data_IF_328259395387
#
_entry.id   IF_328259395387
#
_cell.length_a   1.000
_cell.length_b   1.000
_cell.length_c   1.000
_cell.angle_alpha   90.00
_cell.angle_beta   90.00
_cell.angle_gamma   90.00
#
_symmetry.space_group_name_H-M   'P 1'
#
loop_
_entity.id
_entity.type
_entity.pdbx_description
1 polymer ?
#
# COMPACT_ATOMS: atom_id res chain seq x y z
N UNK A 1 -7.01 -21.60 -5.27
CA UNK A 1 -7.32 -21.05 -4.18
C UNK A 1 -8.12 -19.71 -4.59
N UNK A 2 -9.60 -18.95 -4.42
CA UNK A 2 -9.80 -17.61 -5.27
C UNK A 2 -9.48 -17.19 -3.84
N UNK A 3 -8.85 -15.67 -4.48
CA UNK A 3 -8.60 -14.61 -3.71
C UNK A 3 -9.77 -14.22 -3.12
N UNK A 4 -9.78 -14.01 -1.90
CA UNK A 4 -11.10 -13.49 -1.18
C UNK A 4 -11.25 -12.01 -1.79
N UNK A 5 -12.62 -11.50 -1.87
CA UNK A 5 -12.68 -9.90 -2.83
C UNK A 5 -12.10 -9.11 -1.89
N UNK A 6 -11.94 -9.42 -1.06
CA UNK A 6 -11.45 -8.37 0.60
C UNK A 6 -9.74 -8.13 0.04
N UNK A 7 -9.41 -9.24 0.12
CA UNK A 7 -7.76 -9.84 -0.12
C UNK A 7 -7.26 -8.95 -1.72
N UNK A 8 -8.32 -9.26 -3.43
CA UNK A 8 -7.93 -8.47 -4.20
C UNK A 8 -8.39 -7.12 -4.09
N UNK A 9 -9.01 -6.28 -3.59
CA UNK A 9 -9.47 -5.33 -3.20
C UNK A 9 -7.97 -4.42 -2.77
N UNK A 10 -7.74 -4.69 -1.70
CA UNK A 10 -6.41 -4.24 -0.83
C UNK A 10 -5.43 -4.07 -1.58
N UNK A 11 -5.18 -5.40 -2.62
CA UNK A 11 -3.87 -5.22 -3.85
C UNK A 11 -4.30 -4.51 -4.66
N UNK A 12 -5.58 -4.12 -5.10
CA UNK A 12 -5.48 -3.01 -6.27
C UNK A 12 -5.16 -1.63 -5.71
N UNK A 13 -5.98 -1.12 -4.28
CA UNK A 13 -6.16 -0.39 -3.79
C UNK A 13 -4.28 -0.22 -3.52
N UNK A 14 -4.05 -0.47 -2.83
CA UNK A 14 -2.37 -0.60 -2.76
C UNK A 14 -1.31 -0.43 -4.06
N UNK A 15 -2.03 -1.36 -5.08
CA UNK A 15 -1.44 -0.78 -6.64
C UNK A 15 -1.27 0.29 -6.61
N UNK A 16 -2.69 1.01 -6.86
CA UNK A 16 -2.89 2.37 -7.11
C UNK A 16 -2.43 3.51 -6.72
N UNK A 17 -2.02 3.19 -5.10
CA UNK A 17 -1.31 4.14 -4.10
C UNK A 17 0.42 4.10 -4.78
N UNK A 18 0.61 2.86 -4.98
CA UNK A 18 2.44 3.01 -5.19
C UNK A 18 2.38 3.36 -6.53
N UNK A 19 1.57 3.21 -7.33
CA UNK A 19 1.69 4.25 -8.64
C UNK A 19 1.92 5.61 -9.02
N UNK A 20 1.04 6.35 -7.51
CA UNK A 20 0.35 7.34 -7.60
C UNK A 20 1.79 8.05 -6.47
N UNK A 21 2.54 7.15 -6.09
CA UNK A 21 3.95 7.67 -5.02
C UNK A 21 3.44 7.81 -3.56
N UNK A 22 1.91 7.00 -3.24
CA UNK A 22 1.99 6.76 -1.86
C UNK A 22 2.47 5.95 -1.35
N UNK A 23 3.59 5.73 -0.01
CA UNK A 23 4.14 5.16 0.74
C UNK A 23 3.38 4.25 1.88
N UNK A 24 4.04 3.33 2.41
CA UNK A 24 2.93 3.00 3.67
C UNK A 24 3.25 3.56 4.71
N UNK A 25 3.81 4.55 5.31
CA UNK A 25 3.78 5.55 5.94
C UNK A 25 3.11 6.45 5.91
N UNK A 26 2.21 6.67 4.97
CA UNK A 26 1.51 7.81 4.54
C UNK A 26 0.53 8.07 5.54
N UNK A 27 0.18 9.41 6.11
CA UNK A 27 -0.87 9.62 7.10
C UNK A 27 -1.82 10.90 6.59
N UNK A 28 -1.80 11.30 5.62
CA UNK A 28 -2.59 12.62 5.37
C UNK A 28 -3.77 12.25 4.87
N UNK A 29 -5.04 12.61 5.53
CA UNK A 29 -5.83 12.26 4.82
C UNK A 29 -6.21 12.75 3.99
N UNK A 30 -6.20 13.68 3.11
CA UNK A 30 -6.70 14.39 2.28
C UNK A 30 -5.83 13.41 0.85
N UNK A 31 -4.22 13.03 1.30
CA UNK A 31 -4.26 12.40 0.27
C UNK A 31 -4.55 10.67 0.21
N UNK A 32 -5.28 10.31 1.15
CA UNK A 32 -5.97 9.11 1.30
C UNK A 32 -7.26 9.12 0.61
N UNK A 33 -8.20 9.88 0.58
CA UNK A 33 -9.52 10.42 0.77
C UNK A 33 -9.80 9.92 -0.77
N UNK A 34 -9.22 9.78 -1.84
CA UNK A 34 -9.46 9.68 -2.94
C UNK A 34 -9.26 7.55 -3.37
N UNK A 35 -8.41 7.00 -2.24
CA UNK A 35 -8.69 5.92 -2.24
C UNK A 35 -10.01 4.99 -1.72
N UNK A 36 -9.86 5.65 -0.51
CA UNK A 36 -11.41 5.65 0.03
C UNK A 36 -12.65 5.77 -1.07
N UNK A 37 -12.46 6.36 -1.92
CA UNK A 37 -13.82 7.05 -2.80
C UNK A 37 -13.89 5.96 -3.90
N UNK A 38 -12.34 5.93 -4.36
CA UNK A 38 -12.83 3.99 -5.12
C UNK A 38 -12.56 2.35 -4.96
N UNK A 39 -12.74 2.45 -3.23
CA UNK A 39 -12.58 1.55 -2.91
C UNK A 39 -14.48 0.71 -2.89
N UNK A 40 -14.39 -0.61 -3.23
CA UNK A 40 -15.52 -1.43 -3.49
C UNK A 40 -16.18 -1.80 -2.10
N UNK A 41 -17.26 -1.38 -1.54
CA UNK A 41 -18.04 -1.15 -0.22
C UNK A 41 -18.50 -2.46 -0.24
N UNK A 42 -18.74 -3.50 -1.22
CA UNK A 42 -18.94 -4.72 -0.95
C UNK A 42 -18.07 -5.52 -0.73
N UNK A 43 -16.76 -4.83 -0.91
CA UNK A 43 -15.87 -5.80 -0.08
C UNK A 43 -15.00 -5.34 1.22
N UNK A 44 -15.59 -4.24 1.79
CA UNK A 44 -15.19 -4.04 3.32
C UNK A 44 -15.71 -2.58 3.58
N UNK A 45 -15.56 -2.35 4.50
CA UNK A 45 -15.43 -0.87 5.03
C UNK A 45 -14.05 0.15 3.97
N UNK A 46 -14.82 0.75 3.70
CA UNK A 46 -13.41 1.67 2.51
C UNK A 46 -12.14 2.34 3.06
N UNK A 47 -12.28 2.39 4.68
CA UNK A 47 -11.40 3.39 5.99
C UNK A 47 -10.47 2.62 5.82
N UNK A 48 -10.97 1.14 5.97
CA UNK A 48 -10.09 -0.12 6.55
C UNK A 48 -9.53 -0.89 5.31
N UNK A 49 -10.19 -1.00 4.21
CA UNK A 49 -9.30 -1.12 2.83
C UNK A 49 -8.25 -0.84 2.34
N UNK A 50 -8.28 0.52 2.73
CA UNK A 50 -7.44 1.88 2.40
C UNK A 50 -6.18 1.74 3.95
N UNK A 51 -6.22 1.52 5.09
CA UNK A 51 -5.23 1.21 6.10
C UNK A 51 -4.93 0.00 6.11
N UNK A 52 -5.64 -1.11 5.15
CA UNK A 52 -5.02 -2.78 5.16
C UNK A 52 -4.07 -2.48 3.75
N UNK A 53 -4.16 -1.57 2.79
CA UNK A 53 -3.25 -1.48 1.86
C UNK A 53 -2.04 -0.77 2.44
N UNK A 54 -2.32 0.21 3.06
CA UNK A 54 -0.88 0.52 3.82
C UNK A 54 0.07 -0.58 4.44
N UNK A 55 -0.59 -1.11 5.29
CA UNK A 55 0.05 -2.12 5.98
C UNK A 55 0.46 -3.09 4.88
N UNK A 56 0.09 -3.58 3.89
CA UNK A 56 0.04 -4.49 3.09
C UNK A 56 1.59 -4.36 2.17
N UNK A 57 1.70 -2.68 1.70
CA UNK A 57 2.49 -2.13 1.07
C UNK A 57 3.77 -2.09 2.03
N UNK A 58 3.59 -1.94 3.63
CA UNK A 58 4.49 -2.00 4.34
C UNK A 58 5.64 -3.39 4.01
N UNK A 59 4.08 -4.10 4.37
CA UNK A 59 4.58 -5.67 4.83
C UNK A 59 5.73 -5.96 3.50
N UNK A 60 5.52 -5.52 1.98
CA UNK A 60 6.29 -5.88 1.17
C UNK A 60 7.25 -5.34 1.00
N UNK A 61 7.51 -4.40 1.80
CA UNK A 61 8.96 -3.06 2.42
C UNK A 61 9.64 -3.86 2.59
N UNK A 62 9.04 -4.85 3.87
CA UNK A 62 9.82 -5.64 4.63
C UNK A 62 10.13 -6.84 4.26
N UNK A 63 9.62 -7.55 3.91
CA UNK A 63 9.96 -8.61 3.13
C UNK A 63 11.27 -8.63 3.07
N UNK A 64 12.28 -9.42 3.40
CA UNK A 64 13.97 -9.99 3.39
C UNK A 64 14.28 -9.79 2.38
N UNK A 65 13.75 -10.34 1.03
CA UNK A 65 13.65 -10.67 -0.15
C UNK A 65 14.38 -10.01 -1.09
N UNK A 66 14.43 -8.80 -0.90
CA UNK A 66 15.51 -7.14 -1.32
C UNK A 66 16.44 -6.64 -0.70
N UNK A 67 16.93 -6.90 0.38
CA UNK A 67 17.92 -6.57 1.42
C UNK A 67 18.65 -6.70 1.02
N UNK A 68 19.10 -8.03 0.07
CA UNK A 68 20.62 -8.02 -0.91
C UNK A 68 20.40 -7.12 -2.34
N UNK A 69 19.75 -6.44 -2.97
CA UNK A 69 19.50 -6.10 -4.01
C UNK A 69 19.08 -4.23 -3.96
N UNK A 70 18.86 -3.92 -3.06
CA UNK A 70 18.60 -2.81 -2.72
C UNK A 70 20.08 -1.80 -1.60
N UNK A 71 21.11 -2.85 -2.10
CA UNK A 71 22.17 -2.11 -1.55
C UNK A 71 22.99 -0.89 -2.00
N UNK A 72 22.48 -0.51 -2.78
CA UNK A 72 22.87 0.84 -3.72
C UNK A 72 21.66 1.85 -3.15
N UNK A 73 20.41 2.23 -2.41
CA UNK A 73 19.71 3.15 -1.71
C UNK A 73 20.42 3.28 -0.43
N UNK A 74 20.77 2.48 0.53
CA UNK A 74 21.47 2.74 1.36
C UNK A 74 22.30 3.81 1.62
N UNK A 75 22.15 5.22 2.07
CA UNK A 75 22.99 6.27 2.46
C UNK A 75 22.67 7.24 1.17
N UNK A 76 21.87 7.19 0.46
CA UNK A 76 21.72 8.13 -0.72
C UNK A 76 20.90 9.67 -0.06
N UNK A 77 20.72 9.44 0.98
CA UNK A 77 20.40 10.85 1.18
C UNK A 77 19.97 11.27 2.94
N UNK A 78 21.55 11.77 3.54
CA UNK A 78 21.68 13.38 4.06
C UNK A 78 22.84 14.20 3.46
N UNK A 79 22.16 15.31 3.07
CA UNK A 79 22.97 16.34 2.39
C UNK A 79 21.67 17.28 2.52
#
# INVERSE_FOLDING_TARGET
MAMEPRDAEVERIAAAMIRDGIGGDEQDAARLAPYEAMADAGAGDPRELVLEALLYIKMKESEPGDILGNAGKFGAGFS
#
